data_IF_431056787120
#
_entry.id   IF_431056787120
#
_cell.length_a   1.000
_cell.length_b   1.000
_cell.length_c   1.000
_cell.angle_alpha   90.00
_cell.angle_beta   90.00
_cell.angle_gamma   90.00
#
_symmetry.space_group_name_H-M   'P 1'
#
loop_
_entity.id
_entity.type
_entity.pdbx_description
1 polymer ?
#
# COMPACT_ATOMS: atom_id res chain seq x y z
N UNK A 1 24.22 -20.01 52.03
CA UNK A 1 23.39 -20.98 50.75
C UNK A 1 22.05 -20.17 50.40
N UNK A 2 21.54 -18.87 51.20
CA UNK A 2 20.64 -17.98 50.57
C UNK A 2 21.00 -17.46 49.30
N UNK A 3 22.07 -16.60 49.14
CA UNK A 3 22.24 -15.87 47.84
C UNK A 3 22.40 -17.06 46.37
N UNK A 4 22.15 -17.95 46.56
CA UNK A 4 22.44 -19.29 45.04
C UNK A 4 20.75 -19.32 44.86
N UNK A 5 19.69 -19.09 45.85
CA UNK A 5 18.26 -19.20 45.66
C UNK A 5 17.88 -18.21 44.59
N UNK A 6 18.34 -17.09 44.94
CA UNK A 6 17.84 -15.98 44.70
C UNK A 6 18.37 -15.71 43.09
N UNK A 7 20.09 -15.85 42.63
CA UNK A 7 20.16 -16.55 41.36
C UNK A 7 19.80 -17.64 40.31
N UNK A 8 19.42 -18.47 40.88
CA UNK A 8 18.66 -19.61 40.55
C UNK A 8 17.02 -18.90 40.28
N UNK A 9 16.05 -17.87 41.05
CA UNK A 9 15.25 -17.16 40.75
C UNK A 9 15.14 -16.40 39.55
N UNK A 10 15.94 -15.68 39.83
CA UNK A 10 16.78 -14.57 38.31
C UNK A 10 16.76 -15.21 36.77
N UNK A 11 17.80 -16.68 37.23
CA UNK A 11 17.93 -16.91 35.75
C UNK A 11 16.39 -17.55 35.73
N UNK A 12 15.53 -18.19 36.32
CA UNK A 12 14.50 -18.32 35.85
C UNK A 12 13.62 -17.48 35.30
N UNK A 13 13.70 -16.12 35.54
CA UNK A 13 12.62 -15.42 35.35
C UNK A 13 13.35 -14.93 34.09
N UNK A 14 14.71 -14.66 33.66
CA UNK A 14 15.40 -14.28 32.26
C UNK A 14 15.07 -15.43 31.60
N UNK A 15 15.01 -16.59 31.54
CA UNK A 15 14.26 -17.81 30.70
C UNK A 15 13.13 -17.82 30.37
N UNK A 16 11.74 -17.76 31.44
CA UNK A 16 10.70 -17.24 31.01
C UNK A 16 10.17 -16.26 29.84
N UNK A 17 11.02 -15.20 29.54
CA UNK A 17 11.23 -14.24 28.74
C UNK A 17 11.97 -14.60 27.03
N UNK A 18 12.55 -15.82 27.10
CA UNK A 18 12.91 -16.31 26.33
C UNK A 18 12.67 -17.58 25.14
N UNK A 19 11.36 -17.73 25.51
CA UNK A 19 10.75 -19.33 25.59
C UNK A 19 8.88 -19.18 24.57
N UNK A 20 8.72 -17.42 24.39
CA UNK A 20 8.07 -17.35 24.03
C UNK A 20 8.23 -16.26 22.44
N UNK A 21 8.47 -17.04 21.30
CA UNK A 21 8.24 -16.30 19.98
C UNK A 21 8.13 -15.01 20.57
N UNK A 22 9.54 -14.14 19.73
CA UNK A 22 8.73 -12.62 20.24
C UNK A 22 7.60 -12.12 19.37
N UNK A 23 6.40 -12.27 19.30
CA UNK A 23 5.16 -11.47 18.48
C UNK A 23 5.94 -10.24 17.92
N UNK A 24 6.67 -9.91 17.03
CA UNK A 24 7.50 -8.77 17.06
C UNK A 24 7.04 -8.15 15.94
N UNK A 25 6.62 -9.20 14.82
CA UNK A 25 6.78 -9.08 13.49
C UNK A 25 5.06 -9.32 12.54
N UNK A 26 4.73 -9.26 11.95
CA UNK A 26 3.51 -9.76 11.30
C UNK A 26 3.67 -11.17 10.44
N UNK A 27 5.10 -11.50 10.68
CA UNK A 27 4.86 -12.93 9.89
C UNK A 27 5.17 -13.68 11.39
N UNK A 28 5.55 -13.25 12.60
CA UNK A 28 4.54 -13.92 13.54
C UNK A 28 3.12 -14.71 13.84
N UNK A 29 2.17 -13.51 13.14
CA UNK A 29 1.33 -14.45 13.72
C UNK A 29 0.53 -15.50 12.94
N UNK A 30 -0.12 -15.98 14.31
CA UNK A 30 -0.70 -17.49 13.85
C UNK A 30 -1.89 -17.83 14.36
N UNK A 31 -2.48 -16.82 15.38
CA UNK A 31 -3.53 -17.04 16.40
C UNK A 31 -3.74 -17.63 17.49
N UNK A 32 -2.58 -18.86 17.52
CA UNK A 32 -3.00 -19.56 18.59
C UNK A 32 -1.91 -19.51 19.79
N UNK A 33 -0.65 -18.53 19.33
CA UNK A 33 0.16 -17.62 20.18
C UNK A 33 0.73 -16.37 19.85
N UNK A 34 0.44 -15.85 18.95
CA UNK A 34 0.36 -14.39 18.32
C UNK A 34 -0.82 -14.04 17.86
N UNK A 35 -1.75 -12.80 18.29
CA UNK A 35 -2.51 -12.06 18.13
C UNK A 35 -1.85 -10.91 17.58
N UNK A 36 -3.18 -10.38 16.80
CA UNK A 36 -2.77 -9.05 16.17
C UNK A 36 -2.66 -7.83 17.63
N UNK A 37 -3.41 -7.85 18.55
CA UNK A 37 -3.26 -7.19 19.88
C UNK A 37 -1.91 -7.52 20.46
N UNK A 38 -1.41 -8.37 20.08
CA UNK A 38 0.09 -8.88 20.84
C UNK A 38 1.59 -8.00 19.77
N UNK A 39 0.92 -7.40 18.66
CA UNK A 39 1.78 -6.59 18.09
C UNK A 39 2.06 -5.28 18.43
N UNK A 40 3.04 -4.39 17.99
CA UNK A 40 3.17 -3.06 17.91
C UNK A 40 2.21 -2.31 17.38
N UNK A 41 2.02 -0.90 17.86
CA UNK A 41 1.55 -0.03 16.77
C UNK A 41 1.98 0.20 15.62
N UNK A 42 3.50 0.29 15.32
CA UNK A 42 4.12 0.02 14.35
C UNK A 42 3.72 -0.93 13.37
N UNK A 43 4.05 -1.87 13.49
CA UNK A 43 3.70 -3.44 12.91
C UNK A 43 1.94 -3.36 12.06
N UNK A 44 1.49 -2.88 13.53
CA UNK A 44 -0.25 -2.70 12.80
C UNK A 44 -0.37 -1.70 12.20
N UNK A 45 0.17 -0.55 12.05
CA UNK A 45 -0.59 0.69 10.85
C UNK A 45 0.81 -0.12 10.01
N UNK A 46 1.88 -0.36 9.68
CA UNK A 46 2.42 -1.52 8.57
C UNK A 46 1.46 -2.16 7.96
N UNK A 47 0.71 -3.03 8.28
CA UNK A 47 -0.39 -3.82 7.14
C UNK A 47 -1.19 -3.20 6.81
N UNK A 48 -1.85 -2.30 7.31
CA UNK A 48 -2.25 -1.02 6.20
C UNK A 48 -1.91 -0.40 5.33
N UNK A 49 -0.44 0.43 5.61
CA UNK A 49 0.45 0.90 4.61
C UNK A 49 0.98 0.06 3.37
N UNK A 50 0.90 -1.34 3.66
CA UNK A 50 1.09 -2.18 2.47
C UNK A 50 -0.01 -2.52 1.22
N UNK A 51 -1.71 -1.87 2.18
CA UNK A 51 -2.20 -1.59 0.76
C UNK A 51 -3.00 0.06 0.12
N UNK A 52 -1.41 0.48 0.71
CA UNK A 52 -1.68 2.21 0.84
C UNK A 52 -2.65 2.54 1.23
N UNK A 53 -3.33 1.75 2.66
CA UNK A 53 -4.31 2.42 3.45
C UNK A 53 -3.49 3.13 4.91
N UNK A 54 -3.72 4.65 5.15
CA UNK A 54 -3.34 4.94 6.11
C UNK A 54 -3.95 4.82 7.52
N UNK A 55 -3.44 4.09 8.63
CA UNK A 55 -4.44 3.74 9.64
C UNK A 55 -5.15 4.60 10.55
N UNK A 56 -5.02 6.26 10.48
CA UNK A 56 -4.93 7.20 11.53
C UNK A 56 -5.91 8.21 10.27
N UNK A 57 -5.23 8.17 9.34
CA UNK A 57 -6.57 9.34 8.48
C UNK A 57 -7.67 8.38 7.56
N UNK A 58 -7.33 6.94 7.32
CA UNK A 58 -8.36 6.22 6.46
C UNK A 58 -9.38 5.02 7.41
N UNK A 59 -8.66 4.53 8.40
CA UNK A 59 -9.22 3.31 8.56
C UNK A 59 -9.88 3.85 9.90
N UNK A 60 -9.16 4.02 11.04
CA UNK A 60 -10.03 4.45 12.19
C UNK A 60 -10.84 5.30 12.61
N UNK A 61 -10.61 6.46 11.72
CA UNK A 61 -11.99 7.10 11.47
C UNK A 61 -13.15 6.81 11.12
N UNK A 62 -13.04 5.41 10.53
CA UNK A 62 -14.40 5.01 9.54
C UNK A 62 -15.03 3.72 10.63
N UNK A 63 -13.71 3.32 10.80
CA UNK A 63 -14.28 2.04 11.93
C UNK A 63 -14.97 2.46 13.80
N UNK A 64 -14.36 3.18 13.94
CA UNK A 64 -14.73 4.51 15.26
C UNK A 64 -16.13 5.67 14.79
N UNK A 65 -17.11 5.76 15.13
CA UNK A 65 -18.15 6.32 14.34
C UNK A 65 -18.16 7.70 15.41
N UNK A 66 -16.88 8.78 15.13
CA UNK A 66 -16.90 9.84 15.87
C UNK A 66 -17.16 11.08 14.62
N UNK A 67 -18.90 10.87 15.18
CA UNK A 67 -19.40 12.68 15.35
C UNK A 67 -18.86 14.33 15.35
N UNK A 68 -17.64 13.37 16.17
CA UNK A 68 -16.50 15.06 16.74
C UNK A 68 -15.64 15.52 15.93
N UNK A 69 -16.55 16.19 15.10
CA UNK A 69 -15.68 16.87 13.59
C UNK A 69 -14.83 18.43 14.90
N UNK A 70 -14.68 18.54 16.07
CA UNK A 70 -13.26 18.82 16.43
C UNK A 70 -12.13 18.59 16.09
N UNK A 71 -11.52 19.36 15.37
CA UNK A 71 -10.05 19.23 15.00
C UNK A 71 -8.59 19.21 15.79
N UNK A 72 -9.07 18.89 17.24
CA UNK A 72 -7.96 18.18 17.96
C UNK A 72 -7.42 16.69 17.53
N UNK A 73 -6.09 16.37 17.62
CA UNK A 73 -5.86 15.31 16.72
C UNK A 73 -5.92 14.28 18.07
N UNK A 74 -6.61 13.07 17.32
CA UNK A 74 -7.39 12.10 17.97
C UNK A 74 -6.31 10.82 18.64
N UNK A 75 -6.56 10.77 19.47
CA UNK A 75 -5.59 9.49 19.92
C UNK A 75 -6.44 8.32 20.17
N UNK A 76 -5.86 7.31 19.10
CA UNK A 76 -6.41 6.13 19.54
C UNK A 76 -5.75 5.27 20.54
N UNK A 77 -6.16 4.53 21.13
CA UNK A 77 -5.88 2.92 21.78
C UNK A 77 -5.34 2.13 20.82
N UNK A 78 -4.40 1.10 21.70
CA UNK A 78 -3.81 -0.26 21.04
C UNK A 78 -4.57 -1.43 20.27
N UNK A 79 -5.90 -1.07 21.15
CA UNK A 79 -6.88 -2.31 20.63
C UNK A 79 -7.82 -1.45 19.01
N UNK A 80 -7.47 -0.58 19.36
CA UNK A 80 -8.24 -0.13 18.15
C UNK A 80 -7.28 0.39 17.00
N UNK A 81 -6.01 0.30 17.17
CA UNK A 81 -4.89 0.39 16.32
C UNK A 81 -5.00 -1.33 15.81
N UNK A 82 -5.53 -2.32 16.60
CA UNK A 82 -5.55 -3.82 16.41
C UNK A 82 -6.82 -4.10 15.60
N UNK A 83 -8.10 -4.05 15.98
CA UNK A 83 -8.83 -3.42 15.19
C UNK A 83 -9.19 -2.71 13.68
N UNK A 84 -7.98 -2.19 13.50
CA UNK A 84 -7.94 -1.08 12.19
C UNK A 84 -6.85 -2.36 11.65
N UNK A 85 -5.59 -2.80 11.97
CA UNK A 85 -5.33 -3.82 11.54
C UNK A 85 -6.12 -5.16 10.57
N UNK A 86 -6.70 -5.48 11.63
CA UNK A 86 -7.95 -6.89 11.02
C UNK A 86 -8.87 -6.26 10.14
N UNK A 87 -9.06 -4.57 10.16
CA UNK A 87 -10.00 -4.58 8.95
C UNK A 87 -8.95 -4.45 7.45
N UNK A 88 -7.62 -3.82 7.89
CA UNK A 88 -6.79 -3.73 6.36
C UNK A 88 -6.59 -5.13 6.20
N UNK A 89 -6.34 -6.23 6.69
CA UNK A 89 -6.34 -7.59 6.52
C UNK A 89 -7.43 -8.08 5.64
N UNK A 90 -9.01 -7.84 6.02
CA UNK A 90 -9.93 -8.11 5.47
C UNK A 90 -10.00 -7.03 4.24
N UNK A 91 -9.74 -6.02 3.79
CA UNK A 91 -9.94 -5.72 2.90
C UNK A 91 -9.17 -6.12 1.71
N UNK A 92 -7.75 -6.31 2.13
CA UNK A 92 -6.38 -6.78 1.17
C UNK A 92 -7.46 -8.33 0.78
N UNK A 93 -7.60 -9.51 1.75
CA UNK A 93 -8.32 -10.14 1.14
C UNK A 93 -9.50 -10.72 0.29
N UNK A 94 -10.31 -9.14 0.42
CA UNK A 94 -11.28 -9.19 -0.58
C UNK A 94 -11.00 -8.49 -1.82
N UNK A 95 -9.86 -8.06 -1.35
CA UNK A 95 -9.61 -7.08 -3.08
C UNK A 95 -8.52 -8.19 -3.86
N UNK A 96 -7.89 -9.15 -3.01
CA UNK A 96 -7.74 -10.54 -3.46
C UNK A 96 -8.30 -11.28 -4.54
N UNK A 97 -9.64 -11.57 -3.56
CA UNK A 97 -10.87 -12.58 -3.73
C UNK A 97 -11.50 -11.98 -5.27
N UNK A 98 -11.55 -10.47 -5.61
CA UNK A 98 -12.02 -9.85 -6.41
C UNK A 98 -11.32 -9.74 -7.54
N UNK A 99 -9.77 -9.67 -7.39
CA UNK A 99 -8.90 -9.81 -8.52
C UNK A 99 -9.05 -11.44 -9.21
N UNK A 100 -9.23 -12.32 -8.36
CA UNK A 100 -9.66 -13.66 -9.01
C UNK A 100 -10.90 -13.70 -9.23
N UNK A 101 -12.07 -13.28 -8.90
CA UNK A 101 -13.63 -13.64 -9.18
C UNK A 101 -13.91 -12.85 -10.42
N UNK A 102 -13.50 -11.46 -10.29
CA UNK A 102 -13.90 -10.27 -11.33
C UNK A 102 -13.21 -9.39 -11.45
N UNK A 103 -12.21 -9.40 -12.33
CA UNK A 103 -10.59 -8.68 -12.54
C UNK A 103 -11.59 -7.48 -13.17
N UNK A 104 -12.41 -7.28 -14.01
CA UNK A 104 -12.89 -6.13 -14.47
C UNK A 104 -14.30 -5.13 -13.50
N UNK A 105 -14.94 -5.69 -12.36
CA UNK A 105 -14.90 -5.17 -11.72
C UNK A 105 -13.98 -3.70 -10.58
N UNK A 106 -12.71 -4.98 -10.31
CA UNK A 106 -12.25 -4.53 -9.37
C UNK A 106 -11.19 -3.16 -10.27
N UNK A 107 -11.10 -3.72 -11.70
CA UNK A 107 -10.59 -2.49 -12.71
C UNK A 107 -11.29 -1.33 -11.93
N UNK A 108 -12.75 -1.26 -12.51
CA UNK A 108 -13.55 -0.21 -12.56
C UNK A 108 -13.51 0.23 -11.40
N UNK A 109 -13.44 -0.09 -9.79
CA UNK A 109 -13.38 0.28 -9.10
C UNK A 109 -12.01 1.16 -8.49
N UNK A 110 -10.72 0.71 -9.50
CA UNK A 110 -9.39 1.81 -9.51
C UNK A 110 -9.60 2.63 -10.42
N UNK A 111 -10.47 2.44 -11.32
CA UNK A 111 -10.40 3.34 -12.59
C UNK A 111 -11.65 5.16 -11.32
N UNK A 112 -12.43 4.37 -10.78
CA UNK A 112 -13.28 5.42 -10.37
C UNK A 112 -12.74 5.90 -8.97
N UNK A 113 -11.69 5.36 -8.12
CA UNK A 113 -11.29 5.80 -6.87
C UNK A 113 -10.32 7.19 -7.67
N UNK A 114 -9.59 6.68 -8.60
CA UNK A 114 -8.63 7.70 -9.51
C UNK A 114 -9.44 8.77 -9.52
N UNK A 115 -10.96 8.49 -10.19
CA UNK A 115 -11.69 9.42 -11.02
C UNK A 115 -12.19 10.71 -10.25
N UNK A 116 -12.01 10.07 -8.89
CA UNK A 116 -13.13 11.08 -7.72
C UNK A 116 -11.98 11.69 -6.87
N UNK A 117 -10.66 11.54 -6.78
CA UNK A 117 -9.27 12.33 -6.29
C UNK A 117 -8.29 12.35 -7.09
N UNK A 118 -8.43 13.43 -8.53
CA UNK A 118 -7.22 13.68 -9.44
C UNK A 118 -6.05 14.16 -8.95
N UNK A 119 -6.45 14.96 -7.80
CA UNK A 119 -5.56 16.10 -6.93
C UNK A 119 -4.19 14.93 -6.07
N UNK A 120 -4.86 14.15 -5.43
CA UNK A 120 -4.35 13.30 -5.01
C UNK A 120 -3.39 12.43 -5.38
N UNK A 121 -3.94 12.05 -6.69
CA UNK A 121 -3.07 11.29 -7.98
C UNK A 121 -2.06 12.11 -8.55
N UNK A 122 -2.57 13.29 -9.12
CA UNK A 122 -1.20 14.37 -9.26
C UNK A 122 0.04 14.25 -8.37
N UNK A 123 -0.29 14.25 -6.99
CA UNK A 123 0.54 14.28 -5.65
C UNK A 123 1.38 13.67 -6.07
N UNK A 124 1.44 12.26 -5.60
CA UNK A 124 1.95 10.63 -5.96
C UNK A 124 2.39 10.60 -6.86
N UNK A 125 2.23 11.09 -8.38
CA UNK A 125 2.76 10.63 -9.21
C UNK A 125 3.98 12.52 -9.27
N UNK A 126 3.74 12.76 -9.24
CA UNK A 126 4.59 14.29 -8.64
C UNK A 126 5.86 13.65 -7.88
N UNK A 127 5.38 13.14 -6.86
CA UNK A 127 6.43 12.82 -5.84
C UNK A 127 7.54 11.70 -6.10
N UNK A 128 6.84 10.56 -7.06
CA UNK A 128 7.34 9.56 -7.92
C UNK A 128 8.48 10.34 -8.73
N UNK A 129 7.75 11.10 -9.57
CA UNK A 129 8.88 12.02 -10.30
C UNK A 129 10.24 12.68 -9.75
N UNK A 130 9.82 13.25 -8.91
CA UNK A 130 10.66 13.68 -8.00
C UNK A 130 11.75 12.69 -7.50
N UNK A 131 11.42 11.94 -7.24
CA UNK A 131 12.42 10.84 -6.70
C UNK A 131 13.91 10.40 -7.36
N UNK A 132 13.14 10.49 -9.07
CA UNK A 132 13.93 9.88 -9.92
C UNK A 132 13.86 11.14 -11.03
N UNK A 133 14.96 11.76 -11.35
CA UNK A 133 15.65 12.91 -12.44
C UNK A 133 15.73 12.54 -13.86
N UNK A 134 15.79 11.16 -14.20
CA UNK A 134 15.97 10.14 -15.27
C UNK A 134 14.37 10.03 -15.52
N UNK A 135 13.56 9.57 -14.80
CA UNK A 135 11.91 9.10 -14.70
C UNK A 135 11.25 10.78 -15.33
N UNK A 136 11.80 11.66 -14.35
CA UNK A 136 10.74 12.67 -14.26
C UNK A 136 11.49 13.65 -16.33
N UNK A 137 12.37 13.10 -16.81
CA UNK A 137 12.80 13.45 -18.10
C UNK A 137 12.34 12.83 -19.55
N UNK A 138 12.36 11.49 -19.04
CA UNK A 138 11.19 10.19 -19.60
C UNK A 138 10.11 10.79 -20.04
N UNK A 139 9.25 10.85 -18.49
CA UNK A 139 8.11 10.92 -18.53
C UNK A 139 7.30 12.47 -19.34
N UNK A 140 8.45 13.79 -18.81
CA UNK A 140 8.33 14.78 -19.43
C UNK A 140 8.42 15.14 -21.31
N UNK A 141 9.21 14.22 -21.85
CA UNK A 141 9.63 13.85 -22.85
C UNK A 141 8.37 13.41 -23.86
N UNK A 142 7.97 11.82 -23.11
CA UNK A 142 6.84 11.04 -23.51
C UNK A 142 4.88 12.08 -23.83
N UNK A 143 5.36 12.68 -22.88
CA UNK A 143 3.90 14.06 -22.43
C UNK A 143 4.20 15.30 -23.72
N UNK A 144 5.50 15.40 -23.94
CA UNK A 144 5.75 16.83 -25.22
C UNK A 144 5.49 16.10 -26.66
N UNK A 145 5.67 14.54 -26.75
CA UNK A 145 5.74 13.72 -27.91
C UNK A 145 4.45 13.11 -28.02
N UNK A 146 3.46 13.57 -27.11
CA UNK A 146 2.11 12.33 -26.94
C UNK A 146 1.19 13.22 -27.91
N UNK A 147 0.77 13.01 -29.28
CA UNK A 147 0.11 13.43 -30.40
C UNK A 147 -1.33 13.65 -29.96
N UNK A 148 -1.28 12.73 -29.34
CA UNK A 148 -2.76 12.17 -29.31
C UNK A 148 -3.79 13.37 -28.12
N UNK A 149 -2.76 14.06 -27.19
CA UNK A 149 -2.79 14.26 -26.09
C UNK A 149 -2.30 15.62 -26.33
N UNK A 150 -2.05 16.24 -27.69
CA UNK A 150 -1.54 17.57 -27.77
C UNK A 150 -2.07 19.03 -27.06
N UNK A 151 -3.56 18.75 -27.36
CA UNK A 151 -4.68 20.03 -26.84
C UNK A 151 -4.38 20.62 -24.87
N UNK A 152 -4.46 18.99 -24.59
CA UNK A 152 -4.33 18.93 -22.79
C UNK A 152 -3.07 19.27 -22.60
N UNK A 153 -2.01 18.71 -23.04
CA UNK A 153 -0.76 19.50 -22.80
C UNK A 153 -0.65 20.92 -23.12
N UNK A 154 -1.07 21.41 -24.22
CA UNK A 154 -1.20 22.61 -24.75
C UNK A 154 -1.86 23.73 -23.38
N UNK A 155 -3.07 22.98 -23.49
CA UNK A 155 -3.86 24.03 -22.53
C UNK A 155 -3.14 24.07 -20.70
N UNK A 156 -3.20 22.96 -20.21
CA UNK A 156 -1.93 23.03 -18.56
C UNK A 156 -0.59 23.73 -19.19
N UNK A 157 0.01 23.56 -20.00
CA UNK A 157 1.30 24.00 -20.05
C UNK A 157 1.13 25.69 -19.97
N UNK A 158 0.41 26.04 -20.99
CA UNK A 158 -0.25 27.27 -21.47
C UNK A 158 -0.74 28.39 -19.53
N UNK A 159 -1.51 27.66 -18.94
CA UNK A 159 -1.57 28.07 -17.89
C UNK A 159 -1.15 27.76 -16.69
N UNK A 160 -0.24 26.88 -16.10
CA UNK A 160 0.55 26.83 -15.24
C UNK A 160 2.23 26.40 -15.45
N UNK A 161 2.61 26.48 -16.34
CA UNK A 161 4.02 27.13 -16.84
C UNK A 161 4.41 28.79 -16.72
N UNK A 162 5.37 29.41 -16.01
CA UNK A 162 5.98 30.60 -16.44
C UNK A 162 6.86 30.62 -17.61
N UNK A 163 6.88 31.89 -18.25
CA UNK A 163 7.77 31.62 -19.11
C UNK A 163 9.34 31.11 -19.18
N UNK A 164 9.66 30.23 -20.07
CA UNK A 164 10.83 29.79 -19.76
C UNK A 164 10.71 28.67 -19.12
N UNK A 165 9.34 28.12 -17.94
CA UNK A 165 9.48 27.18 -17.19
C UNK A 165 9.41 25.84 -18.41
N UNK A 166 10.09 24.38 -17.82
CA UNK A 166 9.82 23.53 -18.14
C UNK A 166 8.76 22.31 -17.39
N UNK A 167 9.20 21.26 -18.22
CA UNK A 167 7.81 20.39 -17.67
C UNK A 167 8.76 19.88 -16.64
N UNK A 168 10.09 19.67 -16.74
CA UNK A 168 10.99 19.24 -15.79
C UNK A 168 11.23 20.07 -14.59
N UNK A 169 10.99 21.33 -14.65
CA UNK A 169 11.10 22.47 -13.79
C UNK A 169 10.15 21.97 -12.78
N UNK A 170 9.18 21.90 -13.06
CA UNK A 170 7.56 21.58 -12.53
C UNK A 170 7.09 20.17 -12.01
N UNK A 171 7.62 19.45 -11.79
CA UNK A 171 6.93 18.02 -10.95
C UNK A 171 5.27 18.06 -10.90
N UNK A 172 5.43 19.13 -10.13
CA UNK A 172 3.19 18.96 -10.08
C UNK A 172 2.90 19.58 -10.93
N UNK A 173 3.13 20.03 -11.70
CA UNK A 173 2.45 20.56 -13.35
C UNK A 173 2.58 19.05 -14.14
N UNK A 174 3.88 18.68 -13.88
CA UNK A 174 4.15 16.80 -14.97
C UNK A 174 3.03 15.48 -14.31
N UNK A 175 2.68 15.86 -12.81
CA UNK A 175 2.36 14.91 -12.26
C UNK A 175 0.60 15.15 -12.19
N UNK A 176 -0.22 16.26 -12.67
CA UNK A 176 -1.07 17.03 -12.79
C UNK A 176 -1.96 16.35 -14.00
N UNK A 177 -0.69 17.22 -15.17
CA UNK A 177 -0.93 16.29 -17.12
C UNK A 177 -1.42 15.14 -16.60
N UNK A 178 -0.30 13.91 -16.07
CA UNK A 178 -0.07 12.51 -15.93
C UNK A 178 -1.37 12.16 -15.47
N UNK A 179 -1.67 12.67 -14.28
CA UNK A 179 -2.97 11.81 -13.74
C UNK A 179 -4.43 12.62 -14.76
N UNK A 180 -4.61 13.36 -15.36
CA UNK A 180 -5.66 14.34 -16.16
C UNK A 180 -5.32 12.98 -17.41
N UNK A 181 -4.25 12.74 -17.92
CA UNK A 181 -4.63 12.21 -19.09
C UNK A 181 -4.70 10.70 -18.59
N UNK A 182 -4.37 10.43 -17.44
CA UNK A 182 -4.66 8.67 -16.87
C UNK A 182 -6.29 8.34 -16.82
N UNK A 183 -6.79 9.66 -16.51
CA UNK A 183 -8.45 10.00 -16.37
C UNK A 183 -8.79 9.59 -17.78
N UNK A 184 -8.87 10.80 -18.40
CA UNK A 184 -9.45 10.77 -20.00
C UNK A 184 -8.94 9.45 -20.60
N UNK A 185 -7.78 8.82 -20.75
CA UNK A 185 -7.29 8.11 -21.48
C UNK A 185 -6.76 6.72 -20.38
N UNK A 186 -7.25 5.92 -19.99
CA UNK A 186 -6.79 4.63 -19.06
C UNK A 186 -6.21 3.54 -19.42
N UNK A 187 -5.81 3.47 -20.99
CA UNK A 187 -4.83 2.73 -21.83
C UNK A 187 -3.19 3.48 -21.60
N UNK A 188 -3.23 5.07 -21.06
CA UNK A 188 -2.01 5.49 -20.97
C UNK A 188 -1.26 4.65 -19.19
N UNK A 189 -1.96 4.21 -18.46
CA UNK A 189 -1.88 3.78 -17.52
C UNK A 189 -0.78 2.72 -17.50
N UNK A 190 -1.24 1.89 -18.38
CA UNK A 190 -0.48 0.64 -19.19
C UNK A 190 0.87 0.56 -19.70
N UNK A 191 1.31 2.38 -20.20
CA UNK A 191 2.18 2.27 -21.02
C UNK A 191 3.22 3.17 -20.14
N UNK A 192 2.78 3.42 -18.76
CA UNK A 192 3.29 4.19 -17.52
C UNK A 192 3.31 3.37 -16.92
N UNK A 193 3.15 2.50 -16.55
CA UNK A 193 2.93 1.02 -15.45
C UNK A 193 4.55 -0.12 -16.35
N UNK A 194 4.08 -0.36 -17.63
CA UNK A 194 5.27 -0.73 -17.78
C UNK A 194 6.71 0.02 -18.03
N UNK A 195 6.94 1.47 -17.74
CA UNK A 195 7.83 2.28 -17.84
C UNK A 195 8.40 2.46 -16.83
N UNK A 196 7.62 2.25 -15.52
CA UNK A 196 7.68 2.04 -14.33
C UNK A 196 8.32 0.69 -14.07
N UNK A 197 7.61 -0.61 -14.45
CA UNK A 197 8.48 -1.40 -14.54
C UNK A 197 9.37 -1.91 -14.65
N UNK A 198 10.12 -1.71 -16.06
CA UNK A 198 10.71 -1.51 -16.47
C UNK A 198 12.09 -0.89 -16.18
N UNK A 199 12.26 0.44 -15.26
CA UNK A 199 13.01 1.19 -14.23
C UNK A 199 13.42 0.83 -13.19
N UNK A 200 12.20 0.20 -12.30
CA UNK A 200 11.97 -0.86 -10.94
C UNK A 200 12.59 -2.06 -10.67
N UNK A 201 12.18 -3.00 -11.78
CA UNK A 201 12.55 -4.58 -12.21
C UNK A 201 13.85 -4.90 -12.94
N UNK A 202 13.68 -3.68 -14.08
CA UNK A 202 14.72 -4.45 -14.73
C UNK A 202 14.29 -5.25 -16.25
N UNK A 203 15.02 -5.76 -17.15
CA UNK A 203 15.01 -6.73 -17.91
C UNK A 203 15.27 -7.97 -17.55
N UNK A 204 15.36 -8.24 -15.98
CA UNK A 204 15.40 -9.36 -15.59
C UNK A 204 14.36 -10.28 -15.16
N UNK A 205 12.99 -9.90 -15.62
CA UNK A 205 11.63 -10.30 -15.09
C UNK A 205 11.31 -10.78 -16.72
N UNK A 206 12.20 -12.12 -16.73
CA UNK A 206 11.55 -13.20 -17.14
C UNK A 206 10.35 -14.12 -16.69
N UNK A 207 9.28 -13.51 -17.25
CA UNK A 207 7.74 -14.29 -16.92
C UNK A 207 7.33 -15.42 -16.80
N UNK A 208 8.35 -16.17 -16.57
CA UNK A 208 8.73 -17.61 -16.56
C UNK A 208 8.98 -18.50 -15.35
N UNK A 209 8.53 -17.56 -14.42
CA UNK A 209 8.43 -18.02 -13.19
C UNK A 209 7.19 -18.76 -12.93
N UNK A 210 6.94 -20.08 -13.12
CA UNK A 210 5.55 -20.79 -12.66
C UNK A 210 4.79 -20.74 -11.89
N UNK A 211 4.06 -19.61 -11.52
CA UNK A 211 2.69 -19.94 -11.14
C UNK A 211 1.88 -21.18 -11.23
N UNK A 212 2.55 -22.12 -11.60
CA UNK A 212 2.12 -23.62 -11.74
C UNK A 212 2.37 -24.38 -10.50
N UNK A 213 1.90 -24.09 -9.18
CA UNK A 213 1.58 -24.32 -7.80
C UNK A 213 0.34 -25.12 -7.69
N UNK A 214 0.59 -26.54 -8.07
CA UNK A 214 -0.37 -27.75 -8.06
C UNK A 214 -1.41 -27.15 -7.23
N UNK A 215 -2.98 -27.54 -7.48
CA UNK A 215 -3.52 -27.06 -6.57
C UNK A 215 -4.56 -28.03 -5.42
N UNK A 216 -3.04 -29.40 -5.67
CA UNK A 216 -3.09 -30.45 -5.38
C UNK A 216 -2.78 -30.74 -3.94
N UNK A 217 -1.74 -30.31 -3.13
CA UNK A 217 -0.97 -30.62 -1.99
C UNK A 217 -1.51 -29.54 -0.77
N UNK A 218 -2.80 -29.71 -1.12
CA UNK A 218 -3.05 -29.74 0.85
C UNK A 218 -3.67 -30.76 1.11
N UNK A 219 -2.87 -31.81 1.55
CA UNK A 219 -2.71 -33.23 2.29
C UNK A 219 -3.42 -32.71 3.62
N UNK A 220 -4.93 -33.32 3.74
CA UNK A 220 -5.40 -33.80 4.97
C UNK A 220 -4.79 -33.55 6.28
N UNK A 221 -5.29 -33.26 7.46
CA UNK A 221 -6.11 -33.58 8.43
C UNK A 221 -7.15 -33.19 9.59
N UNK A 222 -8.07 -33.71 9.84
CA UNK A 222 -9.35 -33.73 10.60
C UNK A 222 -9.81 -32.34 10.79
N UNK A 223 -11.37 -32.96 10.25
CA UNK A 223 -12.64 -32.07 11.78
C UNK A 223 -13.52 -33.03 11.22
N UNK A 224 -13.60 -33.94 11.45
CA UNK A 224 -14.69 -35.12 11.63
C UNK A 224 -14.89 -36.00 12.78
N UNK A 225 -15.26 -34.75 14.05
CA UNK A 225 -15.73 -35.91 14.77
C UNK A 225 -16.11 -35.17 16.25
N UNK A 226 -17.22 -35.12 16.77
CA UNK A 226 -17.22 -35.06 18.25
C UNK A 226 -17.82 -33.12 18.81
N UNK A 227 -18.87 -32.76 18.44
CA UNK A 227 -20.32 -32.55 19.52
C UNK A 227 -21.53 -32.09 18.63
#
# INVERSE_FOLDING_TARGET
>A
MQLLKLFLVLQSISLFHLVRGACETEDDLNFEDCNLIDLSDVVLTGICNRIGLDMVEHVLPTLIDDDDSSGEKKVYTHEQYAMGAEECIMVEAEMERLAMEDPEELERMEREAMAEDPDILAEIISDVLQQDAQLLKDVATKIKDAADHADIVKDITEGMLSEGETLEDRPDVLGYLVATIMVEDPSFLDEFDAQLAEEFYGEDYDSEDDWDEDPDDIGHEILEDEL
#
